data_IF_337607184323
#
_entry.id   IF_337607184323
#
_cell.length_a   1.000
_cell.length_b   1.000
_cell.length_c   1.000
_cell.angle_alpha   90.00
_cell.angle_beta   90.00
_cell.angle_gamma   90.00
#
_symmetry.space_group_name_H-M   'P 1'
#
loop_
_entity.id
_entity.type
_entity.pdbx_description
1 polymer ?
#
# COMPACT_ATOMS: atom_id res chain seq x y z
N UNK A 1 27.73 -1.82 -40.82
CA UNK A 1 27.62 -0.96 -39.24
C UNK A 1 26.35 -1.75 -38.40
N UNK A 2 26.94 -2.10 -37.69
CA UNK A 2 26.50 -2.39 -35.99
C UNK A 2 26.25 -1.24 -35.63
N UNK A 3 24.90 -0.95 -35.16
CA UNK A 3 24.65 -0.11 -34.04
C UNK A 3 25.38 -0.13 -32.69
N UNK A 4 26.13 -0.10 -32.29
CA UNK A 4 26.16 -0.45 -31.02
C UNK A 4 25.21 -0.12 -29.98
N UNK A 5 24.29 -0.85 -29.90
CA UNK A 5 22.98 -0.45 -28.63
C UNK A 5 23.69 -0.33 -26.98
N UNK A 6 24.21 1.09 -27.05
CA UNK A 6 24.94 1.37 -26.03
C UNK A 6 23.70 1.03 -24.94
N UNK A 7 23.48 0.05 -23.84
CA UNK A 7 22.21 0.11 -22.69
C UNK A 7 23.08 0.56 -21.88
N UNK A 8 22.44 1.69 -21.80
CA UNK A 8 22.71 3.22 -20.37
C UNK A 8 22.08 2.25 -19.10
N UNK A 9 23.06 2.00 -18.31
CA UNK A 9 22.73 1.51 -16.91
C UNK A 9 22.55 2.81 -16.03
N UNK A 10 21.47 2.59 -15.16
CA UNK A 10 21.13 3.19 -14.35
C UNK A 10 21.04 3.13 -12.74
N UNK A 11 21.37 3.46 -11.53
CA UNK A 11 20.82 2.87 -10.82
C UNK A 11 19.15 2.67 -10.47
N UNK A 12 18.63 1.86 -9.78
CA UNK A 12 17.38 1.45 -9.40
C UNK A 12 16.89 3.10 -8.58
N UNK A 13 17.02 3.63 -7.80
CA UNK A 13 17.08 4.62 -7.35
C UNK A 13 16.25 6.04 -8.70
N UNK A 14 17.32 6.36 -9.49
CA UNK A 14 16.91 6.76 -10.32
C UNK A 14 15.42 6.38 -11.34
N UNK A 15 15.28 5.02 -11.61
CA UNK A 15 13.83 4.51 -12.13
C UNK A 15 12.93 4.39 -11.05
N UNK A 16 13.24 4.38 -9.40
CA UNK A 16 12.08 4.80 -8.52
C UNK A 16 11.66 6.44 -8.70
N UNK A 17 12.61 7.28 -8.53
CA UNK A 17 12.38 8.55 -8.45
C UNK A 17 11.63 8.89 -9.57
N UNK A 18 12.20 8.48 -11.02
CA UNK A 18 11.01 8.98 -12.20
C UNK A 18 9.92 7.89 -12.10
N UNK A 19 9.90 6.98 -11.55
CA UNK A 19 8.55 6.21 -11.20
C UNK A 19 7.49 6.94 -10.65
N UNK A 20 8.19 7.33 -9.44
CA UNK A 20 7.28 8.22 -8.69
C UNK A 20 6.47 9.81 -8.95
N UNK A 21 7.67 10.48 -10.08
CA UNK A 21 7.15 11.65 -10.63
C UNK A 21 6.28 11.28 -11.92
N UNK A 22 6.16 10.41 -12.55
CA UNK A 22 4.74 10.20 -13.27
C UNK A 22 3.86 9.54 -12.69
N UNK A 23 3.89 9.04 -11.24
CA UNK A 23 2.11 8.67 -10.92
C UNK A 23 1.89 10.12 -10.01
N UNK A 24 2.84 11.08 -9.83
CA UNK A 24 2.23 12.25 -9.13
C UNK A 24 1.60 12.94 -10.46
N UNK A 25 2.25 12.37 -11.79
CA UNK A 25 1.84 13.42 -12.96
C UNK A 25 0.54 12.55 -13.64
N UNK A 26 -0.05 10.81 -12.38
CA UNK A 26 -1.38 10.44 -13.42
C UNK A 26 -0.93 9.79 -14.43
N UNK A 27 0.22 9.72 -14.70
CA UNK A 27 0.97 9.08 -15.65
C UNK A 27 1.26 7.91 -15.78
N UNK A 28 0.77 6.75 -15.61
CA UNK A 28 0.66 5.47 -15.02
C UNK A 28 1.32 4.54 -16.14
N UNK A 29 0.96 5.23 -17.79
CA UNK A 29 2.03 4.34 -19.01
C UNK A 29 3.33 4.34 -18.34
N UNK A 30 3.98 5.71 -18.31
CA UNK A 30 5.20 5.98 -17.97
C UNK A 30 5.99 5.32 -17.13
N UNK A 31 4.80 5.49 -16.41
CA UNK A 31 5.66 4.66 -14.85
C UNK A 31 6.00 3.18 -14.94
N UNK A 32 5.15 2.94 -15.67
CA UNK A 32 5.27 1.34 -15.85
C UNK A 32 6.54 1.00 -16.57
N UNK A 33 6.44 1.33 -17.50
CA UNK A 33 7.40 1.38 -18.21
C UNK A 33 9.16 2.08 -17.79
N UNK A 34 9.09 3.47 -17.13
CA UNK A 34 10.20 3.59 -15.86
C UNK A 34 10.73 2.07 -14.93
N UNK A 35 9.15 1.48 -14.32
CA UNK A 35 9.59 0.64 -13.49
C UNK A 35 10.03 -0.89 -14.09
N UNK A 36 9.67 -1.38 -15.41
CA UNK A 36 9.59 -2.06 -16.39
C UNK A 36 11.60 -2.06 -16.24
N UNK A 37 11.85 -1.26 -17.07
CA UNK A 37 13.33 -0.66 -17.65
C UNK A 37 13.97 -0.77 -16.12
N UNK A 38 13.77 -0.63 -14.92
CA UNK A 38 14.73 -0.45 -13.66
C UNK A 38 14.53 -2.07 -13.13
N UNK A 39 13.14 -3.15 -13.61
CA UNK A 39 13.09 -4.12 -12.65
C UNK A 39 13.76 -5.33 -14.31
N UNK A 40 14.35 -4.56 -15.36
CA UNK A 40 15.09 -5.03 -15.91
C UNK A 40 16.48 -5.37 -15.82
N UNK A 41 17.15 -4.02 -15.31
CA UNK A 41 18.27 -3.71 -14.77
C UNK A 41 18.60 -4.37 -13.20
N UNK A 42 17.74 -3.91 -12.36
CA UNK A 42 17.48 -4.54 -10.72
C UNK A 42 16.45 -5.56 -10.91
N UNK A 43 16.56 -6.62 -11.19
CA UNK A 43 15.57 -7.71 -10.90
C UNK A 43 15.03 -8.06 -9.39
N UNK A 44 15.85 -7.67 -8.91
CA UNK A 44 15.75 -8.40 -7.14
C UNK A 44 15.44 -7.21 -6.39
N UNK A 45 15.08 -5.52 -7.16
CA UNK A 45 14.84 -4.50 -5.72
C UNK A 45 13.92 -4.54 -5.55
N UNK A 46 13.74 -4.61 -4.28
CA UNK A 46 11.99 -4.62 -3.73
C UNK A 46 11.45 -3.35 -3.78
N UNK A 47 11.73 -1.97 -3.93
CA UNK A 47 11.07 -1.10 -4.02
C UNK A 47 10.74 -0.61 -5.13
N UNK A 48 10.94 -1.08 -6.13
CA UNK A 48 10.58 -1.53 -7.80
C UNK A 48 10.13 -2.59 -7.92
N UNK A 49 9.82 -3.64 -7.04
CA UNK A 49 8.62 -4.66 -7.55
C UNK A 49 7.41 -4.02 -6.61
N UNK A 50 7.55 -3.77 -4.99
CA UNK A 50 6.69 -2.60 -4.48
C UNK A 50 5.98 -1.93 -5.50
N UNK A 51 6.39 -0.59 -6.17
CA UNK A 51 5.93 0.15 -7.14
C UNK A 51 5.00 -0.58 -8.01
N UNK A 52 5.65 -1.71 -8.92
CA UNK A 52 5.33 -2.54 -9.87
C UNK A 52 3.65 -3.03 -9.17
N UNK A 53 3.70 -3.58 -7.83
CA UNK A 53 2.29 -3.79 -7.34
C UNK A 53 1.41 -2.97 -7.27
N UNK A 54 2.02 -2.01 -6.65
CA UNK A 54 1.05 -0.56 -6.46
C UNK A 54 0.29 -0.56 -8.00
N UNK A 55 1.05 -0.14 -8.94
CA UNK A 55 0.45 -0.02 -10.29
C UNK A 55 -0.83 -1.18 -10.72
N UNK A 56 0.15 -2.40 -10.27
CA UNK A 56 -0.97 -3.69 -10.47
C UNK A 56 -2.56 -3.24 -9.59
N UNK A 57 -2.20 -3.20 -8.69
CA UNK A 57 -3.41 -2.45 -7.17
C UNK A 57 -4.12 -1.49 -8.15
N UNK A 58 -3.72 -0.64 -8.73
CA UNK A 58 -4.19 0.21 -9.48
C UNK A 58 -5.49 -0.28 -10.56
N UNK A 59 -4.38 -0.76 -11.50
CA UNK A 59 -5.02 -1.70 -13.01
C UNK A 59 -6.02 -2.35 -12.49
N UNK A 60 -6.15 -2.74 -11.37
CA UNK A 60 -7.56 -4.20 -10.83
C UNK A 60 -6.68 -5.66 -11.44
N UNK A 61 -5.37 -5.32 -11.27
CA UNK A 61 -4.08 -7.06 -11.44
C UNK A 61 -3.91 -7.63 -10.51
N UNK A 62 -4.96 -7.96 -9.41
CA UNK A 62 -4.66 -8.22 -8.14
C UNK A 62 -4.15 -9.40 -7.81
N UNK A 63 -4.40 -10.57 -8.64
CA UNK A 63 -3.33 -12.12 -8.31
C UNK A 63 -1.81 -11.42 -9.28
N UNK A 64 -1.62 -10.62 -10.17
CA UNK A 64 0.04 -10.45 -10.30
C UNK A 64 0.33 -9.42 -9.27
N UNK A 65 -0.38 -8.60 -8.73
CA UNK A 65 -0.02 -7.78 -7.66
C UNK A 65 0.21 -9.23 -6.28
N UNK A 66 0.15 -9.67 -5.93
CA UNK A 66 -0.23 -10.78 -5.08
C UNK A 66 0.97 -11.85 -5.14
N UNK A 67 1.32 -12.54 -6.32
CA UNK A 67 2.29 -12.99 -6.48
C UNK A 67 3.53 -12.15 -6.04
N UNK A 68 3.94 -10.68 -6.26
CA UNK A 68 5.33 -10.09 -6.30
C UNK A 68 5.08 -9.73 -5.01
N UNK A 69 4.17 -9.67 -4.19
CA UNK A 69 3.86 -8.79 -2.54
C UNK A 69 4.38 -10.35 -2.02
N UNK A 70 3.98 -11.64 -2.41
CA UNK A 70 4.25 -13.04 -1.52
C UNK A 70 5.45 -13.45 -1.84
N UNK A 71 6.49 -13.26 -2.96
CA UNK A 71 7.82 -13.46 -3.29
C UNK A 71 8.73 -12.21 -2.21
N UNK A 72 7.89 -10.76 -1.78
CA UNK A 72 8.61 -10.03 -1.16
C UNK A 72 8.55 -10.12 -0.04
N UNK A 73 8.00 -11.15 0.80
CA UNK A 73 7.18 -11.42 2.03
C UNK A 73 7.98 -12.66 2.24
N UNK A 74 8.67 -13.58 1.84
CA UNK A 74 9.46 -14.69 1.58
C UNK A 74 10.94 -13.64 2.09
N UNK A 75 11.49 -13.03 1.21
CA UNK A 75 12.34 -12.27 1.52
C UNK A 75 12.86 -11.51 2.43
N UNK A 76 11.53 -10.28 2.92
CA UNK A 76 11.25 -9.22 3.75
C UNK A 76 10.42 -9.95 4.83
N UNK A 77 9.75 -10.52 5.58
CA UNK A 77 9.18 -11.23 6.28
C UNK A 77 7.87 -9.74 7.09
N UNK A 78 8.64 -8.69 7.90
CA UNK A 78 8.37 -7.11 8.35
C UNK A 78 8.25 -6.01 7.35
N UNK A 79 8.34 -6.66 6.20
CA UNK A 79 8.05 -5.41 4.98
C UNK A 79 6.79 -4.97 5.12
N UNK A 80 6.50 -3.83 5.96
CA UNK A 80 5.55 -2.91 6.17
C UNK A 80 4.58 -2.59 4.75
N UNK A 81 4.95 -2.34 3.36
CA UNK A 81 4.05 -2.20 2.27
C UNK A 81 3.53 -3.36 1.69
N UNK A 82 4.64 -4.64 2.04
CA UNK A 82 3.54 -5.95 1.85
C UNK A 82 2.23 -5.80 2.66
N UNK A 83 2.39 -5.68 3.78
CA UNK A 83 0.55 -6.16 4.51
C UNK A 83 -0.11 -4.91 3.89
N UNK A 84 0.08 -3.53 3.75
CA UNK A 84 -0.39 -2.32 3.34
C UNK A 84 -0.98 -2.83 2.21
N UNK A 85 -0.56 -3.40 1.01
CA UNK A 85 -0.96 -3.61 -0.52
C UNK A 85 -1.51 -5.10 -0.25
N UNK A 86 -1.42 -5.88 0.53
CA UNK A 86 -2.66 -6.96 0.80
C UNK A 86 -3.57 -6.98 1.56
N UNK A 87 -3.26 -5.63 2.18
CA UNK A 87 -4.72 -5.26 3.25
C UNK A 87 -5.78 -4.50 1.37
N UNK A 88 -5.31 -3.66 0.86
CA UNK A 88 -6.10 -2.50 0.16
C UNK A 88 -6.15 -3.78 -0.78
N UNK A 89 -5.90 -5.06 -1.37
CA UNK A 89 -6.43 -6.02 -2.21
C UNK A 89 -7.36 -6.99 -1.74
N UNK A 90 -7.72 -7.10 -0.93
CA UNK A 90 -8.61 -7.62 0.23
C UNK A 90 -9.97 -6.52 0.58
N UNK A 91 -9.35 -5.36 0.78
CA UNK A 91 -10.46 -4.28 0.80
C UNK A 91 -10.96 -4.24 -0.46
N UNK A 92 -9.97 -3.65 -1.63
CA UNK A 92 -11.03 -3.50 -3.20
C UNK A 92 -11.45 -5.13 -3.03
N UNK A 93 -11.62 -6.00 -3.08
CA UNK A 93 -12.43 -7.51 -3.06
C UNK A 93 -13.75 -7.33 -2.19
N UNK A 94 -13.57 -6.26 -1.30
CA UNK A 94 -14.90 -6.70 0.15
C UNK A 94 -14.50 -7.77 1.26
N UNK A 95 -13.40 -8.49 1.25
CA UNK A 95 -13.17 -8.79 2.02
C UNK A 95 -12.09 -8.28 3.21
N UNK A 96 -12.75 -7.62 3.93
CA UNK A 96 -12.70 -6.55 5.09
C UNK A 96 -12.15 -7.28 6.48
N UNK A 97 -13.14 -8.21 6.26
CA UNK A 97 -12.40 -8.89 7.49
C UNK A 97 -10.52 -9.45 7.28
N UNK A 98 -10.47 -10.07 6.02
CA UNK A 98 -9.14 -10.45 5.92
C UNK A 98 -8.43 -9.37 6.12
N UNK A 99 -8.59 -8.21 5.46
CA UNK A 99 -7.86 -7.08 5.89
C UNK A 99 -7.70 -6.69 6.96
N UNK A 100 -8.46 -6.87 8.11
CA UNK A 100 -8.52 -6.75 9.22
C UNK A 100 -7.37 -7.50 9.79
N UNK A 101 -7.52 -8.43 9.34
CA UNK A 101 -6.13 -9.65 10.11
C UNK A 101 -5.33 -9.52 9.75
N UNK A 102 -4.70 -8.93 8.26
CA UNK A 102 -3.24 -8.78 7.96
C UNK A 102 -2.79 -7.37 8.51
N UNK A 103 -3.70 -6.60 8.86
CA UNK A 103 -3.29 -5.43 9.49
C UNK A 103 -2.70 -5.44 10.96
N UNK A 104 -3.77 -6.48 11.29
CA UNK A 104 -3.70 -6.38 12.93
C UNK A 104 -2.12 -6.80 13.19
N UNK A 105 -2.06 -8.08 12.13
CA UNK A 105 -0.29 -8.66 12.07
C UNK A 105 0.37 -7.96 11.77
N UNK A 106 0.31 -6.79 10.99
CA UNK A 106 1.66 -6.11 10.81
C UNK A 106 1.20 -5.17 12.37
N UNK A 107 0.39 -4.85 13.20
CA UNK A 107 0.42 -3.82 14.35
C UNK A 107 1.46 -4.49 15.21
N UNK A 108 1.90 -6.12 15.19
CA UNK A 108 2.89 -6.72 15.90
C UNK A 108 4.50 -6.29 15.95
N UNK A 109 4.76 -5.77 14.50
CA UNK A 109 5.92 -5.60 14.47
C UNK A 109 6.79 -4.14 13.74
N UNK A 110 5.71 -3.27 13.17
CA UNK A 110 5.35 -2.38 13.07
C UNK A 110 5.33 -1.15 13.71
N UNK A 111 6.28 -0.18 13.98
CA UNK A 111 6.57 1.11 15.29
C UNK A 111 5.38 1.99 14.64
N UNK A 112 5.89 2.26 13.32
CA UNK A 112 4.38 3.59 13.04
C UNK A 112 3.20 2.79 12.30
N UNK A 113 2.22 3.42 13.59
CA UNK A 113 0.94 2.24 13.35
C UNK A 113 -0.20 3.05 12.95
N UNK A 114 0.03 4.56 12.69
CA UNK A 114 -1.12 5.62 12.49
C UNK A 114 -1.59 5.04 11.09
N UNK A 115 -1.20 5.02 10.04
CA UNK A 115 -2.17 4.46 8.75
C UNK A 115 -2.60 3.29 9.11
N UNK A 116 -2.27 2.31 9.90
CA UNK A 116 -2.51 0.81 10.09
C UNK A 116 -3.85 0.85 10.78
N UNK A 117 -3.71 1.80 11.42
CA UNK A 117 -5.01 1.96 12.48
C UNK A 117 -6.49 2.56 11.98
N UNK A 118 -6.03 3.27 11.37
CA UNK A 118 -6.91 4.21 9.86
C UNK A 118 -7.22 3.18 9.22
N UNK A 119 -6.52 2.43 8.57
CA UNK A 119 -7.05 1.46 7.49
C UNK A 119 -8.15 0.30 7.91
N UNK A 120 -7.73 -0.15 9.68
CA UNK A 120 -8.23 -0.85 9.96
C UNK A 120 -9.52 -0.58 10.71
N UNK A 121 -9.86 1.17 11.41
CA UNK A 121 -10.96 1.54 11.54
C UNK A 121 -11.99 1.96 10.03
N UNK A 122 -10.72 1.98 8.86
CA UNK A 122 -11.96 1.99 7.65
C UNK A 122 -12.55 0.71 7.35
N UNK A 123 -11.65 -0.23 7.26
CA UNK A 123 -12.92 -1.09 7.06
C UNK A 123 -13.47 -2.22 7.91
N UNK A 124 -13.85 -1.71 9.43
CA UNK A 124 -14.87 -1.45 10.34
C UNK A 124 -16.19 -0.31 10.06
N UNK A 125 -15.77 0.57 9.29
CA UNK A 125 -16.70 1.40 8.53
C UNK A 125 -17.19 0.73 7.29
N UNK A 126 -16.79 0.05 6.86
CA UNK A 126 -17.23 -0.81 6.34
C UNK A 126 -18.57 -1.58 5.84
N UNK A 127 -17.75 -3.11 7.42
CA UNK A 127 -18.69 -3.77 8.12
C UNK A 127 -19.64 -2.79 9.03
N UNK A 128 -19.91 -1.88 8.74
CA UNK A 128 -20.98 -1.27 9.89
C UNK A 128 -20.60 -1.44 11.36
N UNK A 129 -19.22 -2.07 11.54
CA UNK A 129 -19.10 -2.20 12.89
C UNK A 129 -18.72 -0.66 13.69
N UNK A 130 -19.67 0.06 13.67
CA UNK A 130 -19.09 1.23 14.24
C UNK A 130 -18.22 1.49 15.75
N UNK A 131 -18.13 0.19 16.90
CA UNK A 131 -18.19 0.35 17.64
C UNK A 131 -16.81 -0.51 17.85
N UNK A 132 -16.18 -1.16 16.73
CA UNK A 132 -15.36 -1.65 16.66
C UNK A 132 -14.21 -0.10 16.07
N UNK A 133 -14.70 0.24 14.86
CA UNK A 133 -14.11 1.12 14.55
C UNK A 133 -13.53 2.47 15.63
N UNK A 134 -14.44 2.79 16.63
CA UNK A 134 -13.90 3.82 17.36
C UNK A 134 -13.00 3.65 18.34
N UNK A 135 -12.29 3.05 18.69
CA UNK A 135 -10.92 2.82 19.50
C UNK A 135 -9.32 3.13 18.37
N UNK A 136 -10.19 2.32 17.73
CA UNK A 136 -8.82 3.02 16.05
C UNK A 136 -8.66 4.40 15.80
N UNK A 137 -9.84 4.95 15.82
CA UNK A 137 -10.03 6.64 15.33
C UNK A 137 -9.74 6.96 16.47
N UNK A 138 -9.48 7.13 17.50
CA UNK A 138 -9.08 7.43 18.97
C UNK A 138 -7.69 7.68 19.15
N UNK A 139 -7.28 5.90 18.79
CA UNK A 139 -5.59 6.04 18.25
C UNK A 139 -4.98 6.98 17.45
N UNK A 140 -5.46 7.21 16.21
CA UNK A 140 -5.34 8.09 15.25
C UNK A 140 -5.31 9.36 15.86
N UNK A 141 -6.16 9.91 16.37
CA UNK A 141 -6.53 11.16 17.12
C UNK A 141 -5.19 11.49 18.16
N UNK A 142 -5.04 10.48 19.29
CA UNK A 142 -3.94 10.20 20.24
C UNK A 142 -2.79 10.38 19.53
N UNK A 143 -2.45 10.16 18.59
CA UNK A 143 -1.08 10.30 17.51
C UNK A 143 -0.83 11.43 16.94
N UNK A 144 -2.31 11.75 16.24
CA UNK A 144 -2.16 13.02 15.56
C UNK A 144 -3.27 13.76 15.74
N UNK A 145 -3.30 14.77 16.53
CA UNK A 145 -4.37 15.49 16.72
C UNK A 145 -5.29 16.69 15.80
N UNK A 146 -4.33 16.62 14.93
CA UNK A 146 -5.04 17.70 13.70
C UNK A 146 -5.58 17.07 12.33
N UNK A 147 -5.66 15.33 13.10
CA UNK A 147 -6.53 14.62 12.14
C UNK A 147 -7.75 14.47 12.04
N UNK A 148 -8.34 15.55 11.02
CA UNK A 148 -9.69 15.95 11.24
C UNK A 148 -10.32 14.95 10.22
N UNK A 149 -9.82 13.88 9.51
CA UNK A 149 -10.49 12.58 9.20
C UNK A 149 -11.23 11.81 9.78
N UNK A 150 -9.82 11.45 10.60
CA UNK A 150 -10.10 10.77 11.74
C UNK A 150 -11.41 11.01 13.05
N UNK A 151 -11.31 12.55 13.12
CA UNK A 151 -12.03 13.05 14.06
C UNK A 151 -13.40 12.89 13.70
N UNK A 152 -13.69 13.34 12.12
CA UNK A 152 -14.86 13.26 11.40
C UNK A 152 -15.82 12.02 11.12
N UNK A 153 -15.08 10.72 11.49
CA UNK A 153 -15.49 9.44 11.18
C UNK A 153 -15.48 8.85 12.38
N UNK A 154 -15.04 9.28 13.28
CA UNK A 154 -15.83 9.33 15.00
C UNK A 154 -16.63 9.63 15.65
N UNK A 155 -16.85 11.15 15.06
CA UNK A 155 -18.51 11.60 14.93
C UNK A 155 -19.94 10.67 14.75
N UNK A 156 -19.19 10.17 12.99
CA UNK A 156 -20.15 9.76 12.33
C UNK A 156 -20.33 8.51 12.84
N UNK A 157 -19.36 7.57 13.62
CA UNK A 157 -19.52 6.38 14.03
C UNK A 157 -20.26 6.72 15.44
N UNK A 158 -20.35 7.49 16.62
CA UNK A 158 -21.12 7.75 17.54
C UNK A 158 -22.63 8.32 16.92
N UNK A 159 -22.69 8.59 16.27
CA UNK A 159 -23.75 9.20 15.47
C UNK A 159 -24.73 7.88 14.95
N UNK A 160 -23.96 6.93 14.61
CA UNK A 160 -24.51 5.35 14.24
C UNK A 160 -24.88 4.34 15.26
N UNK A 161 -23.83 4.74 16.33
CA UNK A 161 -24.26 3.51 17.46
C UNK A 161 -25.91 4.11 18.07
N UNK A 162 -26.09 5.59 18.23
CA UNK A 162 -27.40 6.23 18.86
C UNK A 162 -26.53 7.01 20.36
#
# INVERSE_FOLDING_TARGET
>A
MLKANTVFYFDSSDFINISHHYIDQANFSLAEKAIKMGLDQHPNNIDLMLLNSELLIFNSSYKDAYKILNFVEEIDPENREVYLQKATIYSKNNLSEEAIDILKRALTFIDDKLEIWNMIAMEFLLLEDFESAIPFFKKCLDSDNEDYQSLYNLIFCYENIG
#
